data_IF_060144826967
#
_entry.id   IF_060144826967
#
_cell.length_a   1.000
_cell.length_b   1.000
_cell.length_c   1.000
_cell.angle_alpha   90.00
_cell.angle_beta   90.00
_cell.angle_gamma   90.00
#
_symmetry.space_group_name_H-M   'P 1'
#
loop_
_entity.id
_entity.type
_entity.pdbx_description
1 polymer ?
#
# COMPACT_ATOMS: atom_id res chain seq x y z
N UNK A 1 -76.58 -45.81 -23.05
CA UNK A 1 -75.79 -44.76 -22.02
C UNK A 1 -74.16 -45.56 -21.85
N UNK A 2 -73.26 -44.80 -22.57
CA UNK A 2 -71.76 -44.67 -22.80
C UNK A 2 -71.10 -43.39 -22.10
N UNK A 3 -70.54 -43.98 -21.46
CA UNK A 3 -69.15 -43.57 -20.59
C UNK A 3 -68.30 -43.08 -21.28
N UNK A 4 -67.66 -42.28 -21.40
CA UNK A 4 -66.89 -41.46 -22.07
C UNK A 4 -65.49 -41.71 -21.06
N UNK A 5 -64.52 -42.36 -21.16
CA UNK A 5 -63.21 -42.27 -20.55
C UNK A 5 -62.44 -41.49 -21.04
N UNK A 6 -62.32 -39.85 -20.53
CA UNK A 6 -60.77 -39.50 -20.91
C UNK A 6 -59.50 -39.61 -20.45
N UNK A 7 -58.49 -39.68 -21.41
CA UNK A 7 -57.45 -40.10 -20.74
C UNK A 7 -56.59 -38.91 -20.84
N UNK A 8 -55.76 -38.29 -19.46
CA UNK A 8 -55.10 -37.19 -19.08
C UNK A 8 -53.39 -37.59 -19.71
N UNK A 9 -53.12 -37.48 -20.40
CA UNK A 9 -51.64 -37.41 -20.56
C UNK A 9 -50.54 -36.07 -20.77
N UNK A 10 -49.83 -36.77 -19.18
CA UNK A 10 -49.14 -35.99 -18.47
C UNK A 10 -47.81 -35.67 -19.58
N UNK A 11 -47.87 -34.42 -19.57
CA UNK A 11 -46.42 -34.24 -20.46
C UNK A 11 -45.28 -33.70 -18.74
N UNK A 12 -44.60 -34.19 -18.37
CA UNK A 12 -42.96 -34.32 -17.66
C UNK A 12 -42.36 -33.51 -18.75
N UNK A 13 -42.17 -32.30 -18.58
CA UNK A 13 -41.02 -31.13 -18.91
C UNK A 13 -40.05 -31.89 -17.80
N UNK A 14 -38.57 -32.57 -18.11
CA UNK A 14 -38.00 -32.86 -17.41
C UNK A 14 -36.84 -31.13 -18.09
N UNK A 15 -36.83 -30.73 -16.79
CA UNK A 15 -35.90 -29.47 -16.07
C UNK A 15 -34.36 -30.01 -16.47
N UNK A 16 -33.57 -29.89 -17.56
CA UNK A 16 -32.06 -30.16 -17.07
C UNK A 16 -31.43 -28.85 -16.87
N UNK A 17 -31.00 -29.48 -15.55
CA UNK A 17 -30.07 -28.41 -14.99
C UNK A 17 -28.91 -28.48 -15.36
N UNK A 18 -28.98 -27.94 -16.70
CA UNK A 18 -27.27 -27.55 -17.32
C UNK A 18 -26.22 -26.88 -15.85
N UNK A 19 -25.58 -27.69 -15.69
CA UNK A 19 -24.73 -27.29 -14.43
C UNK A 19 -23.59 -26.98 -15.81
N UNK A 20 -23.22 -25.72 -15.88
CA UNK A 20 -21.54 -25.48 -16.52
C UNK A 20 -20.75 -25.94 -15.94
N UNK A 21 -20.00 -26.32 -16.38
CA UNK A 21 -18.80 -27.46 -15.62
C UNK A 21 -18.02 -25.74 -15.47
N UNK A 22 -17.50 -26.05 -14.02
CA UNK A 22 -16.76 -25.20 -13.55
C UNK A 22 -15.47 -25.10 -14.14
N UNK A 23 -14.44 -24.10 -14.64
CA UNK A 23 -13.64 -24.21 -15.54
C UNK A 23 -12.46 -23.73 -14.73
N UNK A 24 -11.09 -24.69 -14.72
CA UNK A 24 -10.54 -24.87 -13.90
C UNK A 24 -9.56 -24.29 -13.86
N UNK A 25 -9.26 -23.40 -12.66
CA UNK A 25 -8.38 -22.25 -12.77
C UNK A 25 -7.15 -22.51 -13.44
N UNK A 26 -6.38 -21.12 -14.06
CA UNK A 26 -5.26 -21.13 -14.42
C UNK A 26 -3.96 -20.91 -13.75
N UNK A 27 -4.03 -21.58 -12.88
CA UNK A 27 -2.94 -21.34 -11.64
C UNK A 27 -1.52 -21.30 -12.31
N UNK A 28 -0.70 -20.49 -12.04
CA UNK A 28 0.67 -20.58 -12.17
C UNK A 28 1.44 -20.43 -11.04
N UNK A 29 1.91 -21.54 -10.98
CA UNK A 29 2.44 -21.79 -9.14
C UNK A 29 4.07 -21.69 -9.36
N UNK A 30 4.60 -21.04 -7.85
CA UNK A 30 5.92 -21.43 -7.46
C UNK A 30 5.58 -22.06 -6.59
N UNK A 31 6.58 -23.18 -6.03
CA UNK A 31 6.50 -24.74 -4.84
C UNK A 31 8.77 -24.56 -4.88
N UNK A 32 8.91 -24.46 -3.47
CA UNK A 32 10.55 -24.06 -3.18
C UNK A 32 10.30 -25.81 -2.48
N UNK A 33 9.39 -26.40 -1.74
CA UNK A 33 9.07 -27.67 -0.91
C UNK A 33 8.94 -27.18 0.24
N UNK A 34 8.88 -26.06 1.13
CA UNK A 34 8.43 -25.39 2.03
C UNK A 34 7.30 -24.86 2.09
N UNK A 35 6.99 -23.89 0.80
CA UNK A 35 5.72 -23.18 0.67
C UNK A 35 5.38 -22.87 -0.76
N UNK A 36 3.98 -22.88 -1.27
CA UNK A 36 3.46 -22.76 -2.46
C UNK A 36 2.92 -21.61 -3.06
N UNK A 37 3.18 -20.93 -3.64
CA UNK A 37 2.27 -19.36 -4.10
C UNK A 37 1.94 -19.85 -5.11
N UNK A 38 0.52 -19.68 -5.74
CA UNK A 38 -0.40 -19.30 -6.93
C UNK A 38 -0.97 -18.12 -7.62
N UNK A 39 -0.58 -18.00 -8.49
CA UNK A 39 -1.44 -16.42 -9.24
C UNK A 39 -2.51 -17.29 -10.73
N UNK A 40 -3.93 -16.71 -10.09
CA UNK A 40 -4.82 -16.95 -11.11
C UNK A 40 -4.82 -15.83 -12.17
N UNK A 41 -4.52 -16.60 -13.90
CA UNK A 41 -3.86 -16.15 -14.59
C UNK A 41 -5.20 -15.64 -15.59
N UNK A 42 -6.55 -15.85 -15.09
CA UNK A 42 -7.70 -15.55 -15.28
C UNK A 42 -8.32 -14.83 -13.99
N UNK A 43 -7.95 -14.07 -13.60
CA UNK A 43 -8.36 -13.21 -12.38
C UNK A 43 -7.35 -12.00 -12.50
N UNK A 44 -6.36 -11.55 -13.61
CA UNK A 44 -5.37 -10.85 -13.74
C UNK A 44 -4.37 -11.56 -13.21
N UNK A 45 -3.89 -12.15 -12.33
CA UNK A 45 -2.13 -12.76 -12.09
C UNK A 45 -3.01 -12.46 -10.40
N UNK A 46 -3.61 -11.98 -9.84
CA UNK A 46 -3.67 -11.79 -8.52
C UNK A 46 -3.23 -13.21 -7.84
N UNK A 47 -3.00 -13.33 -6.84
CA UNK A 47 -2.92 -14.30 -5.94
C UNK A 47 -3.65 -14.51 -5.08
N UNK A 48 -4.07 -16.04 -5.86
CA UNK A 48 -5.11 -16.56 -5.19
C UNK A 48 -4.88 -18.06 -4.49
N UNK A 49 -3.52 -18.61 -4.52
CA UNK A 49 -3.19 -19.49 -3.50
C UNK A 49 -1.84 -19.43 -2.51
N UNK A 50 -1.60 -19.46 -1.28
CA UNK A 50 -0.47 -19.35 -0.86
C UNK A 50 -0.75 -20.50 0.32
N UNK A 51 0.00 -21.64 0.76
CA UNK A 51 0.32 -22.82 1.21
C UNK A 51 1.64 -23.28 1.45
N UNK A 52 1.73 -24.08 2.85
CA UNK A 52 2.81 -25.07 2.97
C UNK A 52 2.71 -25.57 1.94
N UNK A 53 4.06 -26.26 1.63
CA UNK A 53 4.17 -27.47 0.77
C UNK A 53 4.27 -28.80 1.38
N UNK A 54 3.51 -30.17 0.83
CA UNK A 54 3.39 -29.73 -0.65
C UNK A 54 1.77 -29.90 -0.50
N UNK A 55 1.10 -29.95 0.72
CA UNK A 55 -0.04 -30.31 0.43
C UNK A 55 -1.02 -29.42 1.56
N UNK A 56 -0.67 -28.53 1.74
CA UNK A 56 -0.84 -27.92 2.97
C UNK A 56 -2.28 -27.20 2.07
N UNK A 57 -3.32 -26.74 3.23
CA UNK A 57 -4.08 -25.71 2.81
C UNK A 57 -4.15 -24.57 2.22
N UNK A 58 -5.09 -23.65 1.26
CA UNK A 58 -4.79 -22.56 0.75
C UNK A 58 -5.40 -21.73 2.13
N UNK A 59 -4.64 -20.71 2.11
CA UNK A 59 -4.73 -19.76 2.92
C UNK A 59 -5.00 -18.64 2.57
N UNK A 60 -5.76 -18.30 0.88
CA UNK A 60 -5.56 -17.20 1.17
C UNK A 60 -7.29 -17.08 0.60
N UNK A 61 -8.33 -16.20 0.40
CA UNK A 61 -9.70 -15.94 0.24
C UNK A 61 -9.92 -15.60 -0.96
N UNK A 62 -10.58 -16.24 -1.49
CA UNK A 62 -11.26 -15.52 -2.76
C UNK A 62 -12.84 -15.82 -3.05
N UNK A 63 -13.52 -15.27 -2.00
CA UNK A 63 -14.95 -15.25 -2.31
C UNK A 63 -15.60 -14.74 -3.13
N UNK A 64 -14.96 -13.49 -3.44
CA UNK A 64 -14.82 -12.43 -4.37
C UNK A 64 -14.14 -11.73 -5.00
N UNK A 65 -14.04 -11.12 -6.01
CA UNK A 65 -13.00 -10.04 -6.59
C UNK A 65 -12.54 -9.16 -6.68
N UNK A 66 -12.63 -8.51 -4.82
CA UNK A 66 -12.35 -7.63 -3.80
C UNK A 66 -11.01 -8.08 -2.97
N UNK A 67 -10.80 -9.49 -2.58
CA UNK A 67 -10.40 -10.43 -1.72
C UNK A 67 -8.85 -10.68 -2.27
N UNK A 68 -8.16 -11.85 -2.79
CA UNK A 68 -7.21 -11.91 -2.71
C UNK A 68 -6.16 -11.28 -2.19
N UNK A 69 -4.91 -11.57 -2.67
CA UNK A 69 -3.51 -10.19 -2.53
C UNK A 69 -3.52 -10.04 -3.72
N UNK A 70 -3.52 -8.77 -3.89
CA UNK A 70 -3.65 -8.51 -5.03
C UNK A 70 -3.29 -7.09 -5.22
N UNK A 71 -2.46 -6.00 -5.91
CA UNK A 71 -2.17 -4.64 -5.93
C UNK A 71 -3.91 -3.76 -5.72
N UNK A 72 -3.82 -2.69 -5.28
CA UNK A 72 -4.85 -1.70 -5.17
C UNK A 72 -4.38 -0.53 -5.22
N UNK A 73 -4.91 0.86 -6.03
CA UNK A 73 -4.60 2.10 -5.68
C UNK A 73 -5.06 2.71 -5.94
N UNK A 74 -4.96 4.11 -5.33
CA UNK A 74 -6.36 5.21 -5.42
C UNK A 74 -5.72 6.46 -5.60
N UNK A 75 -6.66 7.42 -6.57
CA UNK A 75 -6.76 8.44 -6.96
C UNK A 75 -7.35 9.35 -7.38
N UNK A 76 -7.54 10.77 -7.81
CA UNK A 76 -8.29 11.17 -8.30
C UNK A 76 -9.13 10.74 -9.67
N UNK A 77 -9.87 11.61 -10.09
CA UNK A 77 -10.91 12.53 -9.74
C UNK A 77 -11.97 11.42 -8.38
N UNK A 78 -12.86 12.12 -7.50
CA UNK A 78 -13.79 11.31 -6.44
C UNK A 78 -14.99 12.55 -6.87
N UNK A 79 -16.35 12.01 -7.30
CA UNK A 79 -16.26 10.73 -7.72
C UNK A 79 -15.95 10.18 -9.17
N UNK A 80 -15.14 8.85 -8.89
CA UNK A 80 -14.77 8.52 -10.15
C UNK A 80 -15.87 7.65 -10.93
N UNK A 81 -16.46 8.18 -12.19
CA UNK A 81 -17.34 8.26 -13.31
C UNK A 81 -18.75 7.14 -12.46
N UNK A 82 -19.62 6.48 -13.08
CA UNK A 82 -21.36 5.90 -12.56
C UNK A 82 -20.89 4.73 -11.57
N UNK A 83 -20.39 5.25 -10.44
CA UNK A 83 -19.94 4.06 -9.46
C UNK A 83 -21.33 3.41 -8.75
N UNK A 84 -20.68 2.18 -8.53
CA UNK A 84 -21.73 1.44 -7.74
C UNK A 84 -22.43 1.45 -6.84
N UNK A 85 -23.86 1.22 -6.46
CA UNK A 85 -24.68 2.48 -5.63
C UNK A 85 -24.13 2.34 -4.45
N UNK A 86 -23.54 1.04 -3.54
CA UNK A 86 -22.46 0.87 -2.69
C UNK A 86 -20.86 1.62 -2.26
N UNK A 87 -20.97 2.23 -3.54
CA UNK A 87 -19.57 2.96 -3.92
C UNK A 87 -19.93 4.30 -4.47
N UNK A 88 -20.54 4.93 -4.14
CA UNK A 88 -20.80 6.43 -5.02
C UNK A 88 -20.00 7.28 -5.46
N UNK A 89 -19.62 7.60 -3.85
CA UNK A 89 -18.30 8.30 -3.89
C UNK A 89 -16.77 7.87 -3.67
N UNK A 90 -16.30 6.83 -4.70
CA UNK A 90 -15.33 6.03 -4.98
C UNK A 90 -14.17 6.57 -6.09
N UNK A 91 -13.13 7.11 -5.19
CA UNK A 91 -11.74 7.45 -6.37
C UNK A 91 -12.10 7.26 -7.69
N UNK A 92 -11.10 7.58 -8.62
CA UNK A 92 -10.42 6.34 -9.44
C UNK A 92 -9.57 5.07 -8.56
N UNK A 93 -9.65 4.01 -8.65
CA UNK A 93 -9.30 2.52 -7.94
C UNK A 93 -9.22 1.75 -8.53
N UNK A 94 -8.00 1.32 -9.46
CA UNK A 94 -7.91 -0.05 -10.65
C UNK A 94 -7.42 -1.30 -9.39
N UNK A 95 -7.49 -2.65 -9.51
CA UNK A 95 -7.60 -2.79 -8.77
C UNK A 95 -7.37 -4.54 -9.72
N UNK A 96 -6.59 -5.19 -9.32
CA UNK A 96 -5.23 -6.26 -9.55
C UNK A 96 -6.20 -7.79 -10.32
N UNK A 97 -7.16 -8.15 -9.25
CA UNK A 97 -8.35 -9.11 -9.87
C UNK A 97 -9.61 -8.77 -10.76
N UNK A 98 -10.17 -8.03 -11.10
CA UNK A 98 -11.27 -7.31 -11.20
C UNK A 98 -12.41 -6.49 -10.33
N UNK A 99 -13.79 -6.33 -10.72
CA UNK A 99 -14.61 -5.30 -10.51
C UNK A 99 -15.45 -5.95 -9.35
N UNK A 100 -16.16 -5.30 -9.01
CA UNK A 100 -17.26 -5.30 -8.00
C UNK A 100 -18.55 -6.06 -8.73
N UNK A 101 -18.69 -6.23 -9.62
CA UNK A 101 -19.69 -6.50 -10.85
C UNK A 101 -19.35 -8.20 -11.12
N UNK A 102 -18.06 -8.14 -10.80
CA UNK A 102 -17.75 -10.26 -10.94
C UNK A 102 -16.87 -9.78 -12.49
N UNK A 103 -16.85 -8.72 -13.63
CA UNK A 103 -15.28 -8.62 -14.26
C UNK A 103 -14.09 -8.72 -13.74
N UNK A 104 -13.35 -9.85 -14.37
CA UNK A 104 -11.96 -10.04 -14.20
C UNK A 104 -11.23 -9.53 -14.97
N UNK A 105 -9.86 -8.50 -14.12
CA UNK A 105 -9.18 -8.34 -14.98
C UNK A 105 -7.99 -9.04 -15.36
N UNK A 106 -7.68 -8.31 -16.76
CA UNK A 106 -7.01 -9.22 -17.91
C UNK A 106 -5.36 -9.59 -17.52
N UNK A 107 -4.69 -10.63 -17.48
CA UNK A 107 -3.59 -10.86 -17.86
C UNK A 107 -3.06 -10.89 -18.87
N UNK A 108 -2.13 -9.75 -19.22
CA UNK A 108 -1.38 -9.28 -20.21
C UNK A 108 -0.29 -9.89 -20.87
N UNK A 109 0.81 -10.00 -19.82
CA UNK A 109 2.28 -10.55 -20.05
C UNK A 109 2.33 -11.81 -18.82
N UNK A 110 3.02 -12.59 -18.77
CA UNK A 110 3.30 -14.32 -17.94
C UNK A 110 4.48 -14.86 -18.35
N UNK A 111 5.41 -15.22 -17.28
CA UNK A 111 6.34 -15.96 -17.80
C UNK A 111 6.63 -16.51 -16.00
N UNK A 112 7.01 -17.84 -16.35
CA UNK A 112 7.63 -19.02 -14.94
C UNK A 112 8.55 -19.50 -15.12
N UNK A 113 9.59 -19.18 -14.86
CA UNK A 113 10.85 -20.33 -15.05
C UNK A 113 11.41 -21.00 -13.63
N UNK A 114 10.04 -21.28 -12.85
CA UNK A 114 10.46 -22.09 -11.33
C UNK A 114 11.08 -21.50 -10.39
N UNK A 115 11.57 -20.29 -10.30
CA UNK A 115 12.52 -19.64 -9.69
C UNK A 115 11.83 -18.07 -9.76
N UNK A 116 11.44 -17.60 -10.37
CA UNK A 116 10.41 -16.14 -10.70
C UNK A 116 9.77 -16.12 -11.72
N UNK A 117 8.57 -15.95 -10.83
CA UNK A 117 7.16 -15.96 -12.02
C UNK A 117 6.70 -14.46 -12.21
N UNK A 118 6.20 -14.26 -12.84
CA UNK A 118 6.33 -12.47 -14.07
C UNK A 118 4.48 -12.37 -13.95
N UNK A 119 3.89 -11.63 -13.99
CA UNK A 119 3.09 -11.81 -14.58
C UNK A 119 2.48 -10.13 -14.55
N UNK A 120 1.82 -9.06 -15.74
CA UNK A 120 1.80 -8.08 -16.25
C UNK A 120 0.27 -7.74 -15.69
N UNK A 121 -0.92 -7.51 -15.63
CA UNK A 121 -2.18 -7.34 -15.73
C UNK A 121 -2.92 -5.73 -16.07
N UNK A 122 -3.88 -5.67 -17.36
CA UNK A 122 -4.49 -4.45 -16.71
C UNK A 122 -5.54 -4.49 -16.21
N UNK A 123 -5.95 -3.69 -14.68
CA UNK A 123 -6.79 -3.88 -13.85
C UNK A 123 -8.22 -3.65 -14.65
N UNK A 124 -8.96 -3.37 -13.31
CA UNK A 124 -10.34 -2.93 -13.28
C UNK A 124 -10.85 -2.06 -12.43
N UNK A 125 -11.23 -1.55 -13.14
CA UNK A 125 -11.91 -0.19 -12.31
C UNK A 125 -12.67 -0.81 -10.67
N UNK A 126 -12.40 -0.83 -9.94
CA UNK A 126 -13.69 -1.19 -8.99
C UNK A 126 -14.78 -1.39 -8.91
N UNK A 127 -14.84 0.38 -8.48
CA UNK A 127 -16.79 0.55 -8.15
C UNK A 127 -17.43 0.43 -9.97
N UNK A 128 -16.63 0.33 -11.19
CA UNK A 128 -17.63 0.53 -12.40
C UNK A 128 -17.94 -0.50 -13.17
N UNK A 129 -18.74 -0.51 -13.94
CA UNK A 129 -19.28 -1.70 -14.43
C UNK A 129 -18.66 -1.98 -15.69
N UNK A 130 -17.21 -3.25 -16.07
CA UNK A 130 -16.61 -3.40 -16.88
C UNK A 130 -15.90 -2.42 -17.49
N UNK A 131 -14.96 -1.61 -16.26
CA UNK A 131 -14.22 -0.53 -16.92
C UNK A 131 -13.20 -0.75 -16.76
N UNK A 132 -11.68 -0.84 -17.68
CA UNK A 132 -10.65 -1.56 -17.43
C UNK A 132 -9.89 -0.11 -16.88
N UNK A 133 -9.01 -0.36 -16.37
CA UNK A 133 -8.32 0.78 -15.77
C UNK A 133 -7.41 1.23 -17.35
N UNK A 134 -6.68 2.25 -17.19
CA UNK A 134 -5.79 3.41 -17.61
C UNK A 134 -4.18 2.85 -17.52
N UNK A 135 -4.26 1.94 -16.94
CA UNK A 135 -2.76 1.45 -16.17
C UNK A 135 -2.08 0.23 -16.47
N UNK A 136 -1.19 -0.32 -16.17
CA UNK A 136 -0.68 -1.76 -15.83
C UNK A 136 -0.16 -2.01 -14.97
N UNK A 137 -0.63 -3.10 -13.94
CA UNK A 137 0.61 -3.34 -12.71
C UNK A 137 1.13 -4.49 -13.56
N UNK A 138 2.62 -4.79 -12.70
CA UNK A 138 3.50 -5.85 -12.95
C UNK A 138 3.29 -6.52 -11.60
N UNK A 139 3.95 -7.86 -11.36
CA UNK A 139 4.11 -8.33 -10.33
C UNK A 139 5.33 -9.56 -10.32
N UNK A 140 6.47 -9.31 -9.78
CA UNK A 140 7.47 -10.78 -9.43
C UNK A 140 7.51 -11.50 -7.99
N UNK A 141 7.38 -12.43 -8.46
CA UNK A 141 7.16 -13.24 -7.14
C UNK A 141 8.39 -14.44 -7.07
N UNK A 142 9.56 -14.33 -5.93
CA UNK A 142 10.20 -15.48 -6.01
C UNK A 142 10.43 -15.76 -4.28
N UNK A 143 10.87 -17.25 -4.27
CA UNK A 143 10.02 -18.46 -3.26
C UNK A 143 11.77 -17.95 -2.22
N UNK A 144 11.67 -17.86 -1.02
CA UNK A 144 12.95 -17.74 0.10
C UNK A 144 12.42 -19.02 1.27
N UNK A 145 12.67 -19.97 1.44
CA UNK A 145 12.26 -20.84 2.41
C UNK A 145 10.88 -20.60 3.08
N UNK A 146 10.58 -20.44 4.04
CA UNK A 146 9.22 -19.95 4.11
C UNK A 146 8.24 -18.57 3.85
N UNK A 147 9.09 -17.54 3.02
CA UNK A 147 8.70 -16.21 3.06
C UNK A 147 8.59 -16.64 0.98
N UNK A 148 7.83 -15.84 0.44
CA UNK A 148 7.36 -14.89 -0.60
C UNK A 148 7.68 -13.49 -0.68
N UNK A 149 8.69 -13.58 -1.40
CA UNK A 149 9.30 -11.93 -1.96
C UNK A 149 8.80 -11.39 -3.44
N UNK A 150 7.91 -10.62 -2.93
CA UNK A 150 7.04 -10.01 -4.34
C UNK A 150 7.22 -8.94 -4.18
N UNK A 151 7.26 -8.30 -5.54
CA UNK A 151 7.62 -6.43 -6.25
C UNK A 151 6.79 -6.27 -6.85
N UNK A 152 5.86 -5.18 -6.80
CA UNK A 152 5.19 -4.60 -8.05
C UNK A 152 5.51 -3.43 -8.12
N UNK A 153 4.65 -3.24 -9.31
CA UNK A 153 4.80 -2.10 -10.41
C UNK A 153 3.64 -1.44 -10.76
N UNK A 154 3.46 -0.29 -10.66
CA UNK A 154 2.30 0.95 -11.38
C UNK A 154 3.11 1.63 -12.51
N UNK A 155 2.73 1.41 -13.81
CA UNK A 155 2.62 1.89 -14.86
C UNK A 155 1.29 2.61 -15.14
N UNK A 156 1.16 4.01 -14.60
CA UNK A 156 0.13 4.59 -14.96
C UNK A 156 0.42 5.38 -16.38
N UNK A 157 -0.88 5.11 -16.78
CA UNK A 157 -1.48 6.23 -18.31
C UNK A 157 -2.68 7.19 -18.55
N UNK A 158 -2.74 7.39 -17.29
CA UNK A 158 -4.13 8.45 -17.28
C UNK A 158 -4.29 9.51 -18.25
N UNK A 159 -5.59 9.38 -18.96
CA UNK A 159 -6.05 10.72 -20.11
C UNK A 159 -5.35 11.78 -18.90
N UNK A 160 -6.41 11.70 -18.10
CA UNK A 160 -6.62 13.28 -17.39
C UNK A 160 -5.25 13.35 -16.98
N UNK A 161 -4.77 14.73 -17.01
CA UNK A 161 -3.39 15.09 -16.48
C UNK A 161 -3.58 16.12 -15.10
N UNK A 162 -4.35 15.69 -14.46
CA UNK A 162 -4.44 16.54 -13.21
C UNK A 162 -3.74 16.14 -11.78
N UNK A 163 -2.86 16.92 -11.13
CA UNK A 163 -2.71 16.21 -10.31
C UNK A 163 -3.00 16.41 -8.83
N UNK A 164 -3.53 14.93 -8.30
CA UNK A 164 -4.57 14.80 -7.43
C UNK A 164 -3.79 14.74 -5.81
N UNK A 165 -4.65 15.29 -5.09
CA UNK A 165 -4.03 15.30 -3.60
C UNK A 165 -3.59 13.56 -3.30
N UNK A 166 -2.30 13.41 -2.14
CA UNK A 166 -2.38 12.25 -1.73
C UNK A 166 -3.50 11.20 -1.23
N UNK A 167 -3.17 10.01 -1.65
CA UNK A 167 -4.56 8.84 -1.15
C UNK A 167 -3.95 7.91 -0.09
N UNK A 168 -4.09 7.36 0.64
CA UNK A 168 -3.40 5.77 0.89
C UNK A 168 -3.47 4.92 -0.19
N UNK A 169 -2.76 3.96 -0.01
CA UNK A 169 -2.41 3.12 -1.44
C UNK A 169 -2.10 1.73 -0.52
N UNK A 170 -3.00 0.56 -0.95
CA UNK A 170 -3.04 -0.93 0.03
C UNK A 170 -1.94 -1.51 -0.55
N UNK A 171 -0.60 -1.46 0.02
CA UNK A 171 0.60 -2.28 -0.41
C UNK A 171 1.51 -3.72 -0.11
N UNK A 172 0.07 -4.45 -0.49
CA UNK A 172 -0.72 -4.81 -1.02
C UNK A 172 -2.02 -4.95 -0.39
N UNK A 173 -3.48 -5.37 -0.44
CA UNK A 173 -4.54 -5.91 0.20
C UNK A 173 -3.69 -7.42 0.24
N UNK A 174 -4.16 -7.97 1.66
CA UNK A 174 -4.11 -9.54 2.18
C UNK A 174 -5.38 -9.48 2.73
N UNK A 175 -5.82 -10.80 1.53
CA UNK A 175 -7.05 -11.10 2.03
C UNK A 175 -6.81 -12.93 2.86
N UNK A 176 -7.05 -13.47 3.98
CA UNK A 176 -6.66 -14.40 4.09
C UNK A 176 -8.27 -15.19 4.47
N UNK A 177 -8.31 -16.17 4.83
CA UNK A 177 -9.44 -17.45 5.18
C UNK A 177 -9.74 -17.30 6.44
N UNK A 178 -10.91 -17.46 7.00
CA UNK A 178 -11.74 -17.57 8.11
C UNK A 178 -11.06 -17.77 9.26
N UNK A 179 -10.02 -19.25 8.88
CA UNK A 179 -9.22 -19.98 10.25
C UNK A 179 -8.16 -19.07 10.81
N UNK A 180 -7.59 -17.94 10.05
CA UNK A 180 -6.90 -17.19 10.09
C UNK A 180 -7.49 -15.89 11.04
N UNK A 181 -7.86 -15.98 12.32
CA UNK A 181 -8.54 -14.55 12.91
C UNK A 181 -8.04 -13.97 13.89
N UNK A 182 -6.83 -14.46 14.40
CA UNK A 182 -6.25 -13.57 15.14
C UNK A 182 -4.77 -12.49 14.51
N UNK A 183 -5.19 -10.90 14.74
CA UNK A 183 -4.29 -10.34 14.55
C UNK A 183 -3.08 -9.88 15.04
N UNK A 184 -1.68 -9.53 15.00
CA UNK A 184 -0.95 -9.32 15.62
C UNK A 184 0.03 -8.43 14.84
N UNK A 185 0.62 -7.51 15.26
CA UNK A 185 1.92 -6.76 15.23
C UNK A 185 2.32 -6.12 16.40
N UNK A 186 3.28 -5.60 16.28
CA UNK A 186 4.42 -4.90 16.89
C UNK A 186 4.49 -3.63 16.72
N UNK A 187 3.65 -2.71 17.90
CA UNK A 187 3.33 -1.24 17.64
C UNK A 187 4.33 -0.44 19.41
N UNK A 188 5.05 -1.42 19.45
CA UNK A 188 5.80 -0.36 20.99
C UNK A 188 6.81 0.69 20.20
N UNK A 189 7.45 1.28 21.16
CA UNK A 189 8.62 2.45 20.56
C UNK A 189 9.81 2.32 20.56
N UNK A 190 10.36 0.66 20.92
CA UNK A 190 11.60 0.10 20.69
C UNK A 190 11.27 -1.20 19.51
N UNK A 191 11.58 -1.09 18.23
CA UNK A 191 10.86 -2.02 17.42
C UNK A 191 12.68 -3.19 17.50
N UNK A 192 12.57 -4.38 17.25
CA UNK A 192 13.25 -5.51 16.97
C UNK A 192 14.00 -5.80 18.00
N UNK A 193 13.35 -5.18 19.52
CA UNK A 193 14.33 -5.71 20.60
C UNK A 193 13.71 -6.87 20.77
N UNK A 194 12.45 -7.44 20.68
CA UNK A 194 11.57 -8.75 21.31
C UNK A 194 10.55 -8.16 22.34
N UNK A 195 10.33 -7.14 22.03
CA UNK A 195 8.99 -6.08 22.93
C UNK A 195 7.82 -7.29 23.32
N UNK A 196 6.99 -6.72 23.58
CA UNK A 196 5.59 -7.69 23.67
C UNK A 196 4.76 -7.54 22.38
N UNK A 197 4.18 -8.53 21.61
CA UNK A 197 3.01 -8.56 20.45
C UNK A 197 1.80 -7.83 21.08
N UNK A 198 1.20 -6.96 20.26
CA UNK A 198 -0.37 -6.28 20.63
C UNK A 198 -1.41 -7.48 19.68
N UNK A 199 -2.48 -7.79 20.00
CA UNK A 199 -3.31 -8.59 19.76
C UNK A 199 -4.00 -7.27 19.00
N UNK A 200 -5.00 -6.78 17.79
CA UNK A 200 -5.65 -5.92 17.40
C UNK A 200 -6.96 -6.94 16.81
N UNK A 201 -8.23 -5.70 17.84
CA UNK A 201 -9.34 -6.35 18.00
C UNK A 201 -10.06 -5.56 17.14
N UNK A 202 -10.57 -6.43 16.07
CA UNK A 202 -11.35 -5.57 15.19
C UNK A 202 -12.40 -6.84 14.22
N UNK A 203 -13.65 -5.77 14.17
CA UNK A 203 -14.64 -7.33 13.65
C UNK A 203 -15.14 -7.05 12.72
N UNK A 204 -14.36 -6.66 11.53
CA UNK A 204 -14.68 -5.83 10.14
C UNK A 204 -14.40 -4.73 9.76
N UNK A 205 -15.20 -4.12 9.00
CA UNK A 205 -15.73 -2.54 8.46
C UNK A 205 -16.38 -2.04 9.34
N UNK A 206 -15.75 -0.97 9.32
CA UNK A 206 -14.75 -0.16 9.56
C UNK A 206 -13.41 -0.95 9.87
N UNK A 207 -11.99 -1.33 8.89
CA UNK A 207 -11.15 -1.45 9.49
C UNK A 207 -10.06 -1.04 10.61
N UNK A 208 -9.37 -1.67 11.29
CA UNK A 208 -8.68 -0.82 12.47
C UNK A 208 -7.65 -0.41 11.97
N UNK A 209 -6.70 0.87 12.12
CA UNK A 209 -5.62 1.54 12.18
C UNK A 209 -4.85 1.50 12.82
N UNK A 210 -3.41 0.96 12.27
CA UNK A 210 -2.54 1.21 13.80
C UNK A 210 -0.96 1.75 12.97
N UNK A 211 0.22 1.97 13.85
CA UNK A 211 1.37 2.10 13.04
C UNK A 211 2.32 0.86 13.64
N UNK A 212 2.52 -0.01 12.49
CA UNK A 212 3.40 -1.33 13.07
C UNK A 212 5.10 -1.39 12.94
N UNK A 213 5.45 -0.76 14.14
CA UNK A 213 6.71 -0.28 14.30
C UNK A 213 7.89 -0.89 13.74
N UNK A 214 7.81 -2.67 13.83
CA UNK A 214 8.60 -3.53 13.25
C UNK A 214 8.42 -3.81 11.82
N UNK A 215 7.21 -2.51 10.82
CA UNK A 215 6.74 -3.14 9.54
C UNK A 215 5.77 -4.28 8.96
N UNK A 216 5.85 -5.10 10.12
CA UNK A 216 4.87 -6.32 9.54
C UNK A 216 3.21 -6.45 10.63
N UNK A 217 2.56 -7.04 10.05
CA UNK A 217 1.22 -7.78 10.70
C UNK A 217 1.29 -9.17 10.24
N UNK A 218 0.30 -9.95 11.23
CA UNK A 218 0.50 -11.38 10.80
C UNK A 218 -1.13 -11.45 11.13
N UNK A 219 -2.01 -12.24 10.46
CA UNK A 219 -2.75 -12.98 10.91
C UNK A 219 -2.82 -14.69 11.29
N UNK A 220 -3.03 -14.90 12.12
CA UNK A 220 -2.81 -16.66 12.42
C UNK A 220 -4.11 -17.25 13.27
N UNK A 221 -3.93 -18.22 13.14
CA UNK A 221 -4.76 -19.36 13.96
C UNK A 221 -4.49 -19.28 15.50
N UNK A 222 -5.56 -20.16 15.86
CA UNK A 222 -5.45 -20.26 17.99
C UNK A 222 -4.03 -20.60 18.01
N UNK A 223 -3.31 -21.55 17.63
CA UNK A 223 -1.93 -21.86 17.59
C UNK A 223 -0.60 -20.94 17.79
N UNK A 224 -1.27 -19.80 16.84
CA UNK A 224 0.00 -18.49 16.06
C UNK A 224 0.19 -19.04 15.37
N UNK A 225 -0.16 -19.70 14.40
CA UNK A 225 0.24 -20.15 13.46
C UNK A 225 -0.13 -19.16 12.07
N UNK A 226 0.65 -18.78 11.01
CA UNK A 226 -0.35 -18.34 10.01
C UNK A 226 0.80 -17.46 8.88
N UNK A 227 -0.68 -16.67 8.36
CA UNK A 227 0.14 -15.29 7.45
C UNK A 227 0.92 -14.12 7.73
N UNK A 228 2.29 -13.62 7.53
CA UNK A 228 2.65 -12.12 7.65
C UNK A 228 2.72 -11.71 6.89
N UNK A 229 2.54 -10.63 6.78
CA UNK A 229 2.49 -9.33 5.81
C UNK A 229 3.52 -8.48 6.45
N UNK A 230 4.91 -8.70 5.82
CA UNK A 230 6.33 -7.56 5.68
C UNK A 230 6.23 -6.47 4.64
N UNK A 231 6.18 -4.92 5.11
CA UNK A 231 6.73 -4.05 4.30
C UNK A 231 7.30 -3.41 4.69
N UNK A 232 8.98 -3.59 4.36
CA UNK A 232 10.37 -2.73 4.99
C UNK A 232 9.92 -1.27 4.63
N UNK A 233 9.95 -1.08 5.85
CA UNK A 233 9.99 0.87 5.28
C UNK A 233 8.58 1.53 5.46
N UNK A 234 7.64 0.61 5.56
CA UNK A 234 6.24 0.86 5.49
C UNK A 234 5.99 0.79 7.15
N UNK A 235 5.44 1.88 7.89
CA UNK A 235 5.13 1.66 9.20
C UNK A 235 3.48 1.58 9.42
N UNK A 236 2.46 2.35 8.39
CA UNK A 236 0.95 2.54 8.67
C UNK A 236 0.47 1.05 8.13
N UNK A 237 -0.80 0.57 8.92
CA UNK A 237 -1.22 -0.37 8.35
C UNK A 237 -2.56 -0.29 8.58
N UNK A 238 -3.67 -0.92 8.47
CA UNK A 238 -5.18 -0.99 8.61
C UNK A 238 -5.46 -2.63 8.05
N UNK A 239 -6.43 -3.07 8.64
CA UNK A 239 -7.21 -4.75 8.50
C UNK A 239 -7.57 -5.14 9.87
N UNK A 240 -8.08 -6.21 9.65
CA UNK A 240 -8.73 -7.18 11.03
C UNK A 240 -9.16 -8.21 10.48
N UNK A 241 -10.64 -8.69 11.19
CA UNK A 241 -11.11 -9.98 10.82
C UNK A 241 -12.44 -10.09 10.63
N UNK A 242 -13.27 -10.41 9.50
CA UNK A 242 -14.83 -10.29 9.33
C UNK A 242 -15.38 -11.61 8.82
N UNK A 243 -16.68 -11.96 10.05
CA UNK A 243 -17.25 -13.07 10.05
C UNK A 243 -16.84 -13.90 11.47
N UNK A 244 -17.26 -14.98 11.01
CA UNK A 244 -17.12 -16.19 12.17
C UNK A 244 -15.74 -16.64 12.34
N UNK A 245 -15.30 -16.34 13.87
CA UNK A 245 -13.60 -16.86 13.85
C UNK A 245 -13.52 -18.34 13.99
N UNK A 246 -12.16 -18.35 13.05
CA UNK A 246 -12.13 -19.68 12.75
C UNK A 246 -12.75 -20.86 11.96
N UNK A 247 -12.86 -19.86 11.33
CA UNK A 247 -14.46 -21.04 10.47
C UNK A 247 -14.41 -20.19 9.02
N UNK A 248 -14.61 -21.06 7.45
CA UNK A 248 -14.07 -20.09 6.37
C UNK A 248 -12.66 -20.87 5.82
N UNK A 249 -13.06 -21.42 4.68
CA UNK A 249 -11.75 -21.74 3.56
C UNK A 249 -11.94 -20.44 2.63
N UNK A 250 -11.00 -21.13 1.78
CA UNK A 250 -10.82 -20.03 0.40
C UNK A 250 -12.38 -18.92 -0.56
N UNK A 251 -13.39 -19.49 -0.15
CA UNK A 251 -14.46 -19.43 -1.11
C UNK A 251 -15.41 -18.85 -0.23
N UNK A 252 -15.19 -19.16 0.85
CA UNK A 252 -16.07 -18.39 2.14
C UNK A 252 -16.32 -17.21 2.59
N UNK A 253 -17.08 -16.59 3.11
CA UNK A 253 -17.59 -15.24 2.98
C UNK A 253 -16.26 -14.53 4.59
N UNK A 254 -16.13 -15.59 5.88
CA UNK A 254 -15.15 -14.98 6.58
C UNK A 254 -14.11 -15.30 6.19
N UNK A 255 -13.10 -13.54 6.39
CA UNK A 255 -11.93 -13.21 6.05
C UNK A 255 -11.12 -12.40 7.08
N UNK A 256 -9.75 -12.86 7.40
CA UNK A 256 -8.93 -11.58 8.02
C UNK A 256 -8.18 -10.59 6.70
N UNK A 257 -8.22 -9.20 6.74
CA UNK A 257 -7.41 -8.58 6.24
C UNK A 257 -6.10 -7.85 6.95
N UNK A 258 -5.30 -7.70 5.81
CA UNK A 258 -4.09 -6.37 6.11
C UNK A 258 -3.64 -5.84 4.95
N UNK A 259 -3.75 -4.66 5.19
CA UNK A 259 -2.80 -3.71 4.50
C UNK A 259 -1.96 -2.70 4.75
N UNK A 260 -0.26 -3.07 4.35
CA UNK A 260 0.46 -1.81 4.84
C UNK A 260 -0.15 -0.93 3.39
N UNK A 261 0.14 0.66 4.15
CA UNK A 261 -0.79 1.59 3.73
C UNK A 261 0.21 2.77 3.86
N UNK A 262 0.72 3.51 2.30
CA UNK A 262 1.65 4.56 2.38
C UNK A 262 0.73 5.44 1.58
N UNK A 263 0.77 7.01 1.87
CA UNK A 263 0.27 8.04 1.28
C UNK A 263 1.45 8.45 0.58
N UNK A 264 0.50 8.85 -0.73
CA UNK A 264 1.33 8.67 -2.54
C UNK A 264 0.24 9.47 -3.31
N UNK A 265 1.10 10.62 -4.00
CA UNK A 265 0.81 11.44 -5.03
C UNK A 265 1.30 10.46 -6.32
N UNK A 266 -0.08 9.86 -7.12
CA UNK A 266 -0.06 8.92 -8.27
C UNK A 266 -0.46 9.70 -9.24
N UNK A 267 0.68 10.13 -10.45
CA UNK A 267 0.40 11.50 -11.42
C UNK A 267 -0.16 10.60 -12.27
N UNK A 268 -0.46 11.17 -13.64
CA UNK A 268 -1.04 10.38 -14.79
C UNK A 268 0.17 9.95 -15.24
N UNK A 269 1.44 9.52 -15.48
CA UNK A 269 2.37 9.02 -15.56
C UNK A 269 3.03 7.96 -14.83
N UNK A 270 2.99 8.32 -13.78
CA UNK A 270 3.69 7.89 -13.00
C UNK A 270 4.14 6.24 -12.89
N UNK A 271 5.25 5.69 -12.53
CA UNK A 271 5.67 4.41 -12.65
C UNK A 271 6.09 4.74 -10.89
N UNK A 272 5.41 3.86 -10.14
CA UNK A 272 5.79 3.70 -9.14
C UNK A 272 5.71 2.28 -8.69
N UNK A 273 6.81 1.92 -7.57
CA UNK A 273 7.45 0.74 -7.24
C UNK A 273 7.20 -0.28 -5.60
N UNK A 274 6.91 -0.53 -5.14
CA UNK A 274 7.37 -0.90 -3.78
C UNK A 274 7.36 -2.73 -3.36
N UNK A 275 7.69 -3.33 -2.93
CA UNK A 275 8.03 -4.14 -2.23
C UNK A 275 7.11 -5.18 -1.14
N UNK A 276 6.91 -6.48 -0.73
CA UNK A 276 6.54 -6.93 0.18
C UNK A 276 7.12 -7.99 0.20
N UNK A 277 6.94 -8.50 1.64
CA UNK A 277 6.86 -10.24 1.61
C UNK A 277 5.89 -10.93 2.41
N UNK A 278 5.58 -12.20 1.94
CA UNK A 278 4.71 -12.58 2.95
C UNK A 278 5.63 -13.55 3.09
N UNK A 279 4.68 -14.29 4.66
CA UNK A 279 6.10 -14.95 5.31
C UNK A 279 4.84 -16.18 6.13
N UNK A 280 4.92 -17.69 5.86
CA UNK A 280 4.12 -18.29 6.69
C UNK A 280 4.92 -19.24 7.26
N UNK A 281 4.19 -18.87 8.81
CA UNK A 281 4.79 -19.22 10.01
C UNK A 281 4.11 -19.01 11.37
N UNK A 282 4.79 -19.63 12.75
CA UNK A 282 4.31 -18.54 13.75
C UNK A 282 4.86 -17.27 13.29
N UNK A 283 4.28 -16.76 14.78
CA UNK A 283 4.66 -14.93 14.92
C UNK A 283 6.16 -15.08 15.21
N UNK A 284 7.14 -15.90 15.74
CA UNK A 284 8.30 -15.63 16.23
C UNK A 284 9.00 -15.99 14.45
N UNK A 285 8.61 -16.69 13.90
CA UNK A 285 9.32 -16.67 12.46
C UNK A 285 8.98 -15.52 11.83
N UNK A 286 7.71 -15.47 11.74
CA UNK A 286 7.30 -13.83 10.82
C UNK A 286 8.13 -12.59 11.61
N UNK A 287 8.15 -12.41 12.92
CA UNK A 287 8.63 -11.20 13.40
C UNK A 287 10.50 -11.38 12.84
N UNK A 288 10.95 -12.87 12.99
CA UNK A 288 12.42 -12.61 12.40
C UNK A 288 12.71 -12.98 11.15
N UNK A 289 11.89 -12.91 10.18
CA UNK A 289 11.86 -12.61 8.90
C UNK A 289 11.78 -11.38 8.61
N UNK A 290 10.84 -10.58 9.50
CA UNK A 290 10.53 -8.79 9.45
C UNK A 290 11.86 -8.05 9.84
N UNK A 291 12.62 -8.79 10.86
CA UNK A 291 13.80 -8.23 11.26
C UNK A 291 15.01 -8.23 10.38
N UNK A 292 14.99 -9.63 9.16
CA UNK A 292 16.07 -9.96 8.19
C UNK A 292 15.83 -8.71 7.20
N UNK A 293 14.35 -8.34 7.18
CA UNK A 293 14.25 -6.85 6.18
C UNK A 293 13.80 -5.41 6.84
N UNK A 294 14.48 -5.73 7.81
CA UNK A 294 14.33 -3.97 8.72
C UNK A 294 15.36 -3.28 7.38
N UNK A 295 14.73 -1.96 7.45
CA UNK A 295 15.72 -0.86 7.11
C UNK A 295 16.27 -0.63 8.00
N UNK A 296 17.86 -0.93 7.58
CA UNK A 296 18.88 -0.23 8.93
C UNK A 296 19.20 0.81 8.94
N UNK A 297 18.84 2.19 7.82
CA UNK A 297 19.37 3.18 8.05
C UNK A 297 18.17 4.42 7.42
N UNK A 298 17.69 4.89 8.60
CA UNK A 298 16.29 5.40 8.57
C UNK A 298 16.38 7.08 8.66
N UNK A 299 17.65 7.10 8.87
CA UNK A 299 17.93 8.70 8.59
C UNK A 299 17.81 9.64 7.44
N UNK A 300 17.07 10.68 7.10
CA UNK A 300 16.46 11.67 5.79
C UNK A 300 17.36 11.42 5.26
N UNK A 301 17.72 11.22 3.53
CA UNK A 301 18.60 11.14 2.78
C UNK A 301 17.76 10.95 1.29
N UNK A 302 16.97 12.00 0.93
CA UNK A 302 16.41 12.02 -0.06
C UNK A 302 16.51 13.22 -1.13
N UNK A 303 16.54 12.41 -2.42
CA UNK A 303 16.94 12.58 -3.59
C UNK A 303 16.03 12.77 -4.54
N UNK A 304 15.60 14.29 -5.29
CA UNK A 304 14.36 14.45 -5.98
C UNK A 304 14.64 14.44 -7.14
N UNK A 305 15.27 13.56 -7.90
CA UNK A 305 15.81 13.52 -9.29
C UNK A 305 14.96 11.98 -10.20
N UNK A 306 14.68 10.91 -9.63
CA UNK A 306 13.66 10.06 -9.90
C UNK A 306 12.42 10.17 -9.68
N UNK A 307 11.84 10.62 -8.15
CA UNK A 307 10.24 10.21 -7.59
C UNK A 307 10.77 11.23 -6.53
N UNK A 308 9.51 11.66 -6.03
CA UNK A 308 9.35 12.54 -4.43
C UNK A 308 9.43 11.82 -3.84
N UNK A 309 10.28 10.77 -3.46
CA UNK A 309 10.77 9.74 -2.39
C UNK A 309 10.28 9.48 -1.61
N UNK A 310 8.45 9.04 -1.43
CA UNK A 310 7.22 9.06 -0.92
C UNK A 310 7.07 10.34 -0.01
N UNK A 311 7.28 11.80 -0.61
CA UNK A 311 7.26 13.01 -0.16
C UNK A 311 5.79 13.52 -0.54
N UNK A 312 4.71 13.52 0.46
CA UNK A 312 3.32 14.24 0.17
C UNK A 312 3.20 15.76 0.16
N UNK A 313 1.95 16.13 -0.13
CA UNK A 313 2.31 17.54 0.06
C UNK A 313 0.32 18.07 0.68
N UNK A 314 0.60 19.31 1.61
CA UNK A 314 -0.42 19.95 1.97
C UNK A 314 -1.00 21.21 1.61
N UNK A 315 -1.47 21.79 1.27
CA UNK A 315 -1.73 22.96 0.06
C UNK A 315 -1.01 23.67 -0.93
N UNK A 316 -0.08 22.75 -1.40
CA UNK A 316 0.79 22.76 -2.36
C UNK A 316 1.10 21.30 -3.33
N UNK A 317 1.43 21.82 -4.63
CA UNK A 317 1.66 21.01 -5.90
C UNK A 317 3.33 20.80 -6.12
N UNK A 318 3.37 20.37 -7.01
CA UNK A 318 4.64 20.01 -7.71
C UNK A 318 4.59 20.06 -9.47
N UNK A 319 5.09 20.20 -9.94
CA UNK A 319 5.92 19.98 -11.45
C UNK A 319 5.08 19.00 -12.63
N UNK A 320 5.02 17.63 -11.33
CA UNK A 320 4.50 16.31 -12.03
C UNK A 320 5.89 15.64 -11.97
N UNK A 321 5.87 14.26 -12.36
CA UNK A 321 6.55 13.09 -12.51
C UNK A 321 6.87 13.37 -13.36
N UNK A 322 8.52 12.60 -13.99
CA UNK A 322 9.44 12.48 -12.91
C UNK A 322 10.08 14.15 -12.74
N UNK A 323 10.38 14.38 -10.95
CA UNK A 323 10.72 15.61 -10.92
C UNK A 323 11.96 16.43 -11.72
N UNK A 324 12.56 15.96 -12.00
CA UNK A 324 14.22 15.96 -13.03
C UNK A 324 15.07 16.49 -12.12
N UNK A 325 15.36 17.81 -12.28
CA UNK A 325 16.31 18.73 -11.23
C UNK A 325 15.71 18.71 -9.71
N UNK A 326 14.74 18.61 -9.43
CA UNK A 326 13.74 18.56 -8.11
C UNK A 326 12.81 18.66 -8.42
N UNK A 327 12.15 19.12 -6.77
CA UNK A 327 10.78 19.17 -6.49
C UNK A 327 10.14 20.82 -7.12
N UNK A 328 9.77 21.29 -7.76
CA UNK A 328 9.55 22.49 -8.42
C UNK A 328 7.72 22.55 -7.25
N UNK A 329 8.05 23.20 -6.19
CA UNK A 329 6.99 23.17 -5.31
C UNK A 329 6.53 24.36 -5.50
N UNK A 330 4.81 24.61 -5.77
CA UNK A 330 4.08 26.15 -5.73
C UNK A 330 3.13 26.16 -4.89
N UNK A 331 2.70 26.57 -4.10
CA UNK A 331 1.80 26.51 -3.01
C UNK A 331 0.44 26.97 -3.48
N UNK A 332 -0.68 26.21 -3.18
CA UNK A 332 -2.26 26.38 -4.07
C UNK A 332 -3.12 27.19 -3.30
N UNK A 333 -2.37 27.14 -1.48
CA UNK A 333 -2.88 27.73 -0.16
C UNK A 333 -1.99 28.38 0.66
N UNK A 334 -2.40 29.22 1.77
CA UNK A 334 -1.86 29.63 2.87
C UNK A 334 -1.51 28.19 4.33
N UNK A 335 -0.32 28.55 4.24
CA UNK A 335 0.57 27.62 4.95
C UNK A 335 0.85 25.84 4.08
N UNK A 336 1.94 26.21 3.19
CA UNK A 336 1.82 25.30 2.15
C UNK A 336 3.11 24.21 2.98
N UNK A 337 2.48 22.67 3.14
CA UNK A 337 3.57 21.62 3.63
C UNK A 337 4.12 20.83 2.31
N UNK A 338 5.50 19.86 2.61
CA UNK A 338 5.95 19.02 2.09
C UNK A 338 5.94 18.08 3.47
N UNK A 339 5.28 17.07 3.36
CA UNK A 339 5.62 15.85 4.74
C UNK A 339 6.13 14.68 3.84
N UNK A 340 7.35 14.66 4.57
CA UNK A 340 8.24 13.26 4.53
C UNK A 340 7.67 11.99 4.86
N UNK A 341 8.09 11.26 4.20
CA UNK A 341 7.48 9.47 4.86
C UNK A 341 7.68 9.18 6.18
N UNK A 342 7.37 8.24 6.83
CA UNK A 342 7.01 7.48 7.95
C UNK A 342 8.95 7.07 7.96
N UNK A 343 10.15 7.47 9.19
CA UNK A 343 11.41 7.22 8.96
C UNK A 343 11.68 7.07 10.28
N UNK A 344 12.62 5.77 10.78
CA UNK A 344 12.71 5.51 12.24
C UNK A 344 14.40 6.04 12.49
N UNK A 345 14.89 7.15 13.46
CA UNK A 345 16.17 7.34 13.59
C UNK A 345 16.22 7.67 14.36
N UNK A 346 17.44 7.76 15.61
CA UNK A 346 17.47 8.59 17.12
C UNK A 346 18.29 10.01 16.35
N UNK A 347 17.79 10.84 17.57
CA UNK A 347 17.86 12.40 17.23
C UNK A 347 19.88 12.72 16.81
N UNK A 348 19.74 12.04 17.81
CA UNK A 348 21.56 11.86 17.86
C UNK A 348 22.25 11.91 16.52
N UNK A 349 22.03 10.69 16.19
CA UNK A 349 22.50 10.23 14.95
C UNK A 349 22.68 11.05 13.75
N UNK A 350 21.66 11.83 13.36
CA UNK A 350 21.17 13.04 12.65
C UNK A 350 20.94 14.04 13.53
N UNK A 351 21.68 14.69 13.84
CA UNK A 351 21.90 16.45 14.35
C UNK A 351 21.51 17.36 13.46
N UNK A 352 21.92 17.50 11.83
CA UNK A 352 21.77 18.68 11.77
C UNK A 352 21.17 18.25 10.08
N UNK A 353 20.39 18.33 9.61
CA UNK A 353 19.98 18.49 8.47
C UNK A 353 20.48 19.13 7.19
N UNK A 354 20.77 18.89 6.25
CA UNK A 354 20.75 19.77 5.01
C UNK A 354 19.62 20.03 3.88
N UNK A 355 19.28 20.83 3.48
CA UNK A 355 18.62 20.98 2.23
C UNK A 355 19.04 21.85 1.30
N UNK A 356 19.30 21.16 0.18
CA UNK A 356 19.63 21.94 -1.27
C UNK A 356 18.67 22.21 -2.19
N UNK A 357 17.63 24.14 -1.94
CA UNK A 357 16.78 24.19 -2.42
C UNK A 357 17.14 25.40 -3.40
N UNK A 358 16.59 26.32 -3.99
CA UNK A 358 16.38 27.52 -4.50
C UNK A 358 15.06 28.18 -4.13
N UNK A 359 14.91 29.16 -4.01
CA UNK A 359 13.77 30.00 -3.65
C UNK A 359 13.43 30.82 -4.98
N UNK A 360 12.05 31.35 -5.45
CA UNK A 360 11.63 32.10 -6.07
C UNK A 360 10.53 32.64 -5.19
N UNK A 361 10.75 33.37 -4.23
CA UNK A 361 9.29 33.93 -3.41
C UNK A 361 9.86 35.07 -3.04
N UNK A 362 8.78 35.92 -1.81
CA UNK A 362 9.21 36.58 -1.14
C UNK A 362 10.20 36.76 0.09
N UNK A 363 10.94 37.62 0.16
CA UNK A 363 12.02 37.32 1.32
C UNK A 363 10.98 37.01 2.80
N UNK A 364 11.58 35.92 3.16
CA UNK A 364 10.95 35.01 4.40
C UNK A 364 11.77 34.12 4.98
N UNK A 365 10.89 33.46 5.74
CA UNK A 365 11.69 32.49 6.28
C UNK A 365 11.05 30.43 6.08
N UNK A 366 11.74 29.85 5.76
CA UNK A 366 10.94 27.85 6.17
C UNK A 366 11.32 27.53 7.04
N UNK A 367 10.24 26.40 7.28
CA UNK A 367 10.65 26.09 8.74
C UNK A 367 10.90 24.22 8.53
N UNK A 368 11.34 23.06 9.77
CA UNK A 368 11.25 22.23 9.32
C UNK A 368 10.89 21.51 10.62
N UNK A 369 9.79 20.85 10.28
CA UNK A 369 9.19 20.19 11.71
C UNK A 369 9.61 18.49 12.05
N UNK A 370 9.22 18.03 12.89
CA UNK A 370 9.79 16.88 12.83
C UNK A 370 8.60 16.20 14.16
N UNK A 371 8.09 14.87 14.29
CA UNK A 371 7.77 13.81 14.94
C UNK A 371 8.57 12.90 15.65
N UNK A 372 8.22 13.12 17.27
CA UNK A 372 8.87 12.09 17.77
C UNK A 372 8.22 10.61 17.88
N UNK A 373 8.35 9.44 18.32
CA UNK A 373 7.73 8.04 18.62
C UNK A 373 6.77 8.47 19.47
N UNK A 374 7.02 9.24 20.50
CA UNK A 374 6.07 8.95 21.94
C UNK A 374 5.13 10.19 21.29
N UNK A 375 5.33 11.13 20.37
CA UNK A 375 4.51 12.23 19.75
C UNK A 375 4.44 12.31 18.27
N UNK A 376 3.54 11.68 17.71
CA UNK A 376 3.32 11.08 16.68
C UNK A 376 2.50 12.47 15.63
N UNK A 377 2.38 13.68 15.91
CA UNK A 377 2.17 14.76 15.37
C UNK A 377 3.15 15.85 15.23
N UNK A 378 2.87 16.66 14.22
CA UNK A 378 3.85 17.88 14.14
C UNK A 378 3.00 18.97 15.03
N UNK A 379 3.91 19.46 15.74
CA UNK A 379 3.87 21.10 16.37
C UNK A 379 4.55 21.96 16.49
N UNK A 380 4.50 23.26 16.39
CA UNK A 380 4.98 24.41 16.64
C UNK A 380 6.20 24.21 17.85
N UNK A 381 5.90 23.66 18.95
CA UNK A 381 7.37 23.20 19.53
C UNK A 381 8.21 22.56 19.36
N UNK A 382 8.26 21.90 17.93
CA UNK A 382 9.40 21.00 17.94
C UNK A 382 9.58 21.12 16.10
N UNK A 383 9.91 22.75 15.72
CA UNK A 383 10.49 22.81 14.20
C UNK A 383 11.88 24.23 14.93
N UNK A 384 12.36 23.77 13.64
CA UNK A 384 13.99 25.24 13.42
C UNK A 384 13.14 25.86 12.19
N UNK A 385 13.39 27.27 12.28
CA UNK A 385 12.74 28.50 11.44
C UNK A 385 14.32 28.51 10.44
N UNK A 386 14.26 28.69 9.01
CA UNK A 386 15.83 29.16 8.39
C UNK A 386 15.67 30.30 7.64
N UNK A 387 16.09 31.22 7.26
CA UNK A 387 15.73 32.48 6.11
C UNK A 387 16.18 31.64 4.94
N UNK A 388 15.40 32.08 3.79
CA UNK A 388 15.39 31.66 2.78
C UNK A 388 16.19 32.60 1.72
N UNK A 389 17.20 32.47 0.72
CA UNK A 389 17.42 33.80 -0.29
C UNK A 389 16.87 33.45 -1.68
N UNK A 390 15.59 34.33 -2.06
CA UNK A 390 14.86 33.93 -2.77
C UNK A 390 15.50 34.83 -4.42
N UNK A 391 16.47 34.70 -4.34
CA UNK A 391 16.69 35.35 -5.78
C UNK A 391 17.08 33.87 -7.12
N UNK A 392 16.13 32.56 -6.73
CA UNK A 392 16.06 31.58 -7.29
C UNK A 392 17.62 30.44 -7.70
N UNK A 393 18.64 31.09 -7.07
CA UNK A 393 20.01 30.09 -7.19
C UNK A 393 19.89 29.20 -6.17
N UNK A 394 20.22 28.14 -6.55
CA UNK A 394 20.11 27.06 -5.40
C UNK A 394 21.52 27.20 -4.63
N UNK A 395 20.94 26.49 -3.38
CA UNK A 395 22.04 27.07 -2.09
C UNK A 395 21.66 25.73 -1.07
N UNK A 396 22.76 25.45 -0.33
CA UNK A 396 22.62 24.74 0.53
C UNK A 396 21.77 25.10 2.15
N UNK A 397 21.05 24.72 2.71
CA UNK A 397 20.44 25.38 3.99
C UNK A 397 20.99 24.49 4.73
N UNK A 398 22.00 24.68 6.03
CA UNK A 398 22.32 23.78 7.04
C UNK A 398 21.52 24.08 8.52
N UNK A 399 20.75 23.14 8.69
CA UNK A 399 19.50 23.49 9.89
C UNK A 399 19.70 22.63 11.08
N UNK A 400 20.51 23.35 11.82
CA UNK A 400 21.13 22.60 13.18
C UNK A 400 19.89 22.26 14.48
N UNK A 401 19.23 21.04 13.93
CA UNK A 401 18.17 20.59 14.50
C UNK A 401 18.26 19.98 16.25
N UNK A 402 19.54 19.38 16.57
CA UNK A 402 20.38 19.52 17.55
C UNK A 402 20.03 20.77 18.82
N UNK A 403 20.43 21.85 17.92
CA UNK A 403 20.35 23.19 19.01
C UNK A 403 18.91 23.34 19.82
N UNK A 404 17.73 22.48 19.23
CA UNK A 404 16.08 22.45 19.78
C UNK A 404 16.54 21.43 21.09
N UNK A 405 16.05 21.83 22.42
CA UNK A 405 15.67 21.01 23.52
C UNK A 405 14.58 20.05 22.94
N UNK A 406 14.01 20.13 22.38
CA UNK A 406 12.68 18.66 21.70
C UNK A 406 13.06 18.08 20.72
N UNK A 407 14.46 17.94 19.82
CA UNK A 407 14.89 17.36 19.39
C UNK A 407 15.85 16.31 20.17
N UNK A 408 15.34 15.42 20.39
CA UNK A 408 15.49 14.06 20.94
C UNK A 408 14.74 12.89 20.96
N UNK A 409 15.54 11.89 21.18
CA UNK A 409 14.90 10.09 21.55
C UNK A 409 14.55 10.34 19.77
N UNK A 410 14.04 8.91 19.40
CA UNK A 410 13.35 8.53 18.48
C UNK A 410 12.68 9.23 17.50
N UNK A 411 13.15 9.42 16.11
CA UNK A 411 12.28 11.15 15.33
C UNK A 411 11.66 9.78 14.28
N UNK A 412 10.49 10.19 14.05
CA UNK A 412 9.62 9.12 13.16
C UNK A 412 9.14 9.93 11.83
N UNK A 413 9.78 11.26 11.43
CA UNK A 413 9.22 11.87 10.16
C UNK A 413 9.68 13.22 10.18
N UNK A 414 9.52 14.30 8.92
CA UNK A 414 9.76 15.10 8.78
C UNK A 414 8.61 16.24 8.16
N UNK A 415 8.36 17.60 8.46
CA UNK A 415 7.74 18.27 7.36
C UNK A 415 8.66 19.45 7.03
N UNK A 416 8.49 19.96 6.29
CA UNK A 416 8.77 21.24 5.53
C UNK A 416 8.16 22.26 5.20
N UNK A 417 7.96 23.41 5.35
CA UNK A 417 7.15 24.36 5.12
C UNK A 417 7.96 25.36 4.68
N UNK A 418 7.73 25.41 2.98
CA UNK A 418 9.19 26.08 2.24
C UNK A 418 8.74 27.60 1.83
N UNK A 419 7.49 28.01 2.41
CA UNK A 419 7.19 29.10 2.99
C UNK A 419 6.39 29.69 4.35
N UNK A 420 6.26 31.27 4.64
CA UNK A 420 5.43 31.83 5.71
C UNK A 420 4.20 32.13 5.96
N UNK A 421 4.08 32.12 4.07
CA UNK A 421 2.76 32.06 3.35
C UNK A 421 2.53 32.36 2.60
N UNK A 422 1.46 31.91 1.59
CA UNK A 422 1.45 32.06 0.54
C UNK A 422 1.29 33.50 -0.59
N UNK A 423 2.44 33.49 -1.65
CA UNK A 423 2.62 34.13 -2.28
C UNK A 423 2.37 34.18 -3.75
N UNK A 424 1.76 35.26 -4.42
CA UNK A 424 1.68 35.08 -6.48
C UNK A 424 2.93 34.71 -6.79
N UNK A 425 3.08 33.20 -7.31
CA UNK A 425 4.63 33.15 -8.12
C UNK A 425 5.22 32.20 -7.58
N UNK A 426 5.27 32.37 -5.87
CA UNK A 426 6.42 31.84 -5.03
C UNK A 426 6.40 30.10 -5.41
N UNK A 427 8.03 29.81 -5.46
CA UNK A 427 7.95 28.88 -6.31
C UNK A 427 9.61 28.33 -5.47
N UNK A 428 9.47 26.72 -4.85
CA UNK A 428 11.06 25.99 -4.35
C UNK A 428 11.27 25.05 -5.29
N UNK A 429 12.56 25.25 -5.47
CA UNK A 429 12.71 24.01 -6.30
C UNK A 429 13.59 23.13 -5.40
N UNK A 430 13.04 22.03 -4.77
CA UNK A 430 14.33 21.22 -3.54
C UNK A 430 14.65 20.04 -4.35
N UNK A 431 16.15 20.04 -4.52
CA UNK A 431 17.08 19.30 -5.26
C UNK A 431 16.93 17.93 -4.31
N UNK A 432 17.68 17.41 -3.17
CA UNK A 432 17.93 17.60 -1.65
C UNK A 432 17.35 17.96 -0.27
N UNK A 433 17.17 16.85 0.23
CA UNK A 433 17.01 16.69 1.64
C UNK A 433 17.97 15.59 2.06
N UNK A 434 18.59 15.70 3.42
CA UNK A 434 19.86 14.68 3.69
C UNK A 434 20.32 15.03 4.75
N UNK A 435 20.54 14.26 5.70
CA UNK A 435 21.26 14.06 7.58
C UNK A 435 22.63 14.55 7.05
N UNK A 436 23.18 14.55 5.86
CA UNK A 436 24.23 15.02 5.67
C UNK A 436 24.89 15.91 4.29
N UNK A 437 25.23 16.77 4.34
CA UNK A 437 26.21 17.64 3.43
C UNK A 437 26.23 16.64 2.43
N UNK A 438 25.74 16.40 0.80
CA UNK A 438 25.66 16.00 -0.26
C UNK A 438 27.01 17.38 -1.31
#
# INVERSE_FOLDING_TARGET
MAMRTRLLIGWLTALGLFSTPARAERLSRLDNGTIQIGVDLDLGGAITHLSAAPDGENLINSHDLGRQIQQSYYSGPQPFGAAHPNWKNWPWNPIGSGDVYGHPSQTLEHSNDGKTLYVKTRPMQWALNNVPGDCAFETWIALKGNAALVRCRLNNKREDKTQYPARDQELPAVYTIGKLHRLFTHDGPRPFTGGELRQIANDGPPWASWTATENWAALVNDDGWGVGVVHPGGYSFIGGFHGKPGQGGPKDNPTGYIAPVRREILDHDIVYEYGYVLVLGTLNEIRAEAAAQRVLDGRPDHLFTQDRQHWTYVRATDAGFPPGDGLHVRPTGDNPQLIGPEQWWEAESAPKLFIRAAYRAKPGKAAVYWRAAEEPGFSDERRVEFAIQPDGEPRVYEIDLASHPEYQGTITGLRLDPFGSKGEGDEARIEWISWRRR
#
